data_IF_777094136337
#
_entry.id   IF_777094136337
#
_cell.length_a   1.000
_cell.length_b   1.000
_cell.length_c   1.000
_cell.angle_alpha   90.00
_cell.angle_beta   90.00
_cell.angle_gamma   90.00
#
_symmetry.space_group_name_H-M   'P 1'
#
loop_
_entity.id
_entity.type
_entity.pdbx_description
1 polymer ?
#
# COMPACT_ATOMS: atom_id res chain seq x y z
N UNK A 1 -8.59 -4.85 -7.95
CA UNK A 1 -8.10 -6.21 -8.02
C UNK A 1 -9.02 -7.48 -7.15
N UNK A 2 -9.46 -8.01 -7.77
CA UNK A 2 -10.25 -9.26 -7.10
C UNK A 2 -8.81 -10.66 -6.44
N UNK A 3 -8.52 -10.46 -5.64
CA UNK A 3 -7.31 -11.03 -4.69
C UNK A 3 -7.34 -12.59 -4.78
N UNK A 4 -8.47 -13.11 -5.85
CA UNK A 4 -8.58 -14.35 -6.16
C UNK A 4 -7.27 -14.95 -7.02
N UNK A 5 -6.87 -14.00 -7.58
CA UNK A 5 -6.24 -14.51 -9.18
C UNK A 5 -4.72 -14.64 -8.98
N UNK A 6 -4.34 -14.32 -8.10
CA UNK A 6 -2.59 -14.40 -7.61
C UNK A 6 -2.70 -14.86 -6.17
N UNK A 7 -1.82 -15.72 -5.73
CA UNK A 7 -0.98 -16.18 -4.19
C UNK A 7 0.16 -15.05 -4.07
N UNK A 8 -0.12 -14.60 -3.21
CA UNK A 8 0.73 -13.45 -2.46
C UNK A 8 2.10 -14.25 -1.93
N UNK A 9 1.67 -15.22 -1.37
CA UNK A 9 2.79 -16.24 -1.09
C UNK A 9 4.10 -16.34 -1.52
N UNK A 10 3.80 -16.48 -3.25
CA UNK A 10 4.87 -17.05 -4.52
C UNK A 10 5.54 -14.98 -4.24
N UNK A 11 5.32 -14.57 -3.75
CA UNK A 11 6.01 -13.25 -4.28
C UNK A 11 7.17 -13.09 -3.38
N UNK A 12 8.57 -13.69 -4.02
CA UNK A 12 9.38 -13.60 -3.35
C UNK A 12 10.10 -11.69 -3.48
N UNK A 13 10.25 -11.34 -4.03
CA UNK A 13 10.73 -9.55 -4.23
C UNK A 13 9.81 -8.68 -4.68
N UNK A 14 9.91 -7.18 -3.63
CA UNK A 14 8.78 -6.34 -4.56
C UNK A 14 9.81 -5.17 -4.69
N UNK A 15 9.78 -4.74 -5.59
CA UNK A 15 10.88 -3.74 -6.41
C UNK A 15 9.84 -2.41 -6.07
N UNK A 16 10.33 -1.40 -5.44
CA UNK A 16 9.82 -0.18 -5.23
C UNK A 16 10.68 1.04 -5.92
N UNK A 17 9.83 1.75 -6.95
CA UNK A 17 10.20 3.00 -7.86
C UNK A 17 10.11 3.94 -6.76
N UNK A 18 9.50 4.27 -6.29
CA UNK A 18 9.33 5.74 -5.62
C UNK A 18 9.26 5.80 -4.02
N UNK A 19 8.73 6.64 -3.37
CA UNK A 19 8.14 6.62 -2.04
C UNK A 19 6.59 7.09 -2.20
N UNK A 20 5.92 7.30 -3.44
CA UNK A 20 4.45 7.35 -3.47
C UNK A 20 4.26 5.95 -3.31
N UNK A 21 4.27 4.67 -4.01
CA UNK A 21 4.55 3.24 -4.01
C UNK A 21 4.57 2.69 -2.87
N UNK A 22 5.70 3.50 -2.23
CA UNK A 22 6.20 2.37 -0.89
C UNK A 22 5.26 2.38 0.04
N UNK A 23 3.36 3.72 0.28
CA UNK A 23 2.74 3.73 0.86
C UNK A 23 1.61 2.56 1.00
N UNK A 24 1.65 2.13 -0.19
CA UNK A 24 0.89 1.09 -0.13
C UNK A 24 0.93 -0.26 0.59
N UNK A 25 2.97 -0.47 1.04
CA UNK A 25 3.14 -1.61 1.30
C UNK A 25 2.82 -2.37 2.88
N UNK A 26 2.49 -1.09 3.88
CA UNK A 26 1.91 -1.78 4.81
C UNK A 26 0.70 -2.23 4.85
N UNK A 27 -0.31 -2.07 3.97
CA UNK A 27 -1.66 -2.21 3.39
C UNK A 27 -1.19 -3.92 2.88
N UNK A 28 -0.68 -4.57 2.06
CA UNK A 28 0.20 -5.68 1.01
C UNK A 28 0.43 -6.33 2.86
N UNK A 29 0.81 -6.15 3.98
CA UNK A 29 1.65 -7.04 4.79
C UNK A 29 0.59 -7.07 6.08
N UNK A 30 -0.39 -5.95 6.00
CA UNK A 30 -1.76 -6.79 6.85
C UNK A 30 -3.04 -7.06 6.11
N UNK A 31 -2.66 -7.23 5.26
CA UNK A 31 -3.65 -7.87 4.33
C UNK A 31 -3.40 -9.58 4.13
N UNK A 32 -1.83 -9.64 3.90
CA UNK A 32 -1.49 -10.89 3.45
C UNK A 32 -0.64 -11.49 4.64
N UNK A 33 -0.60 -12.70 5.46
CA UNK A 33 0.03 -12.93 6.39
C UNK A 33 1.22 -13.58 6.18
N UNK A 34 0.72 -14.34 4.79
CA UNK A 34 2.05 -15.28 4.59
C UNK A 34 2.67 -14.19 3.59
N UNK A 35 2.56 -13.20 2.96
CA UNK A 35 3.51 -12.41 2.04
C UNK A 35 5.45 -12.46 2.99
N UNK A 36 6.17 -12.76 2.16
CA UNK A 36 7.59 -13.45 3.04
C UNK A 36 8.80 -12.57 1.79
N UNK A 37 8.24 -11.27 1.15
CA UNK A 37 8.48 -11.06 0.06
C UNK A 37 10.32 -9.96 0.85
N UNK A 38 11.20 -10.05 0.04
CA UNK A 38 12.45 -9.06 0.17
C UNK A 38 11.91 -7.50 -1.07
N UNK A 39 12.23 -6.75 0.10
CA UNK A 39 11.65 -5.27 -0.77
C UNK A 39 13.03 -4.79 -1.15
N UNK A 40 13.45 -4.22 -2.17
CA UNK A 40 14.55 -3.11 -2.52
C UNK A 40 13.96 -1.90 -3.40
N UNK A 41 14.31 -1.56 -2.52
CA UNK A 41 14.30 0.57 -2.62
C UNK A 41 15.66 1.14 -2.42
N UNK A 42 15.83 2.35 -3.12
CA UNK A 42 16.95 3.55 -3.22
C UNK A 42 16.46 4.07 -1.62
N UNK A 43 17.51 4.42 -0.98
CA UNK A 43 18.18 5.32 0.00
C UNK A 43 16.70 6.16 0.72
N UNK A 44 16.80 7.21 -0.80
CA UNK A 44 16.00 8.76 -0.32
C UNK A 44 14.39 8.32 -0.75
N UNK A 45 14.03 7.49 -1.35
CA UNK A 45 12.49 6.55 -1.36
C UNK A 45 12.64 5.93 0.15
N UNK A 46 13.07 5.07 0.62
CA UNK A 46 12.86 4.43 2.37
C UNK A 46 13.15 5.59 3.25
N UNK A 47 13.86 6.58 3.28
CA UNK A 47 13.74 7.85 4.38
C UNK A 47 12.66 8.66 4.53
N UNK A 48 12.16 8.90 3.37
CA UNK A 48 11.07 9.42 2.85
C UNK A 48 9.61 9.49 3.69
N UNK A 49 9.87 7.50 2.72
CA UNK A 49 8.53 6.84 2.53
C UNK A 49 8.46 6.81 4.21
N UNK A 50 9.82 6.12 4.77
CA UNK A 50 9.57 6.00 6.56
C UNK A 50 8.65 6.82 7.07
N UNK A 51 9.42 8.39 6.90
CA UNK A 51 9.10 9.25 7.93
C UNK A 51 7.10 9.37 7.41
N UNK A 52 7.09 9.42 6.27
CA UNK A 52 5.16 10.00 5.36
C UNK A 52 4.80 8.72 6.34
N UNK A 53 5.19 7.36 6.44
CA UNK A 53 4.30 6.31 6.88
C UNK A 53 3.59 6.72 8.14
N UNK A 54 5.00 7.14 9.23
CA UNK A 54 4.60 7.27 10.48
C UNK A 54 3.98 8.20 10.88
N UNK A 55 4.19 9.54 10.13
CA UNK A 55 3.50 10.32 10.02
C UNK A 55 1.42 10.65 9.86
N UNK A 56 1.53 9.38 8.52
CA UNK A 56 0.06 9.26 8.45
C UNK A 56 -0.77 8.29 9.49
N UNK A 57 0.06 7.54 10.49
CA UNK A 57 -0.51 6.99 11.54
C UNK A 57 -0.79 7.78 12.49
N UNK A 58 0.38 8.47 12.79
CA UNK A 58 -0.01 9.61 13.85
C UNK A 58 -1.05 10.55 13.58
N UNK A 59 -1.24 11.14 11.94
CA UNK A 59 -2.54 12.10 11.69
C UNK A 59 -3.58 11.52 12.23
N UNK A 60 -3.88 10.05 11.45
CA UNK A 60 -5.32 9.37 11.49
C UNK A 60 -5.63 8.94 12.94
N UNK A 61 -4.79 8.84 13.75
CA UNK A 61 -4.90 8.75 15.13
C UNK A 61 -5.42 9.43 15.85
N UNK A 62 -4.70 10.65 15.49
CA UNK A 62 -5.09 12.08 16.36
C UNK A 62 -6.40 12.46 16.03
N UNK A 63 -6.88 12.25 14.61
CA UNK A 63 -8.09 12.78 14.09
C UNK A 63 -8.91 11.63 14.38
N UNK A 64 -8.99 10.64 14.56
CA UNK A 64 -9.83 9.20 15.53
C UNK A 64 -10.55 9.80 16.96
N UNK A 65 -9.27 10.38 17.30
CA UNK A 65 -9.88 11.20 18.98
C UNK A 65 -11.04 12.28 18.82
N UNK A 66 -10.93 12.98 17.81
CA UNK A 66 -11.44 14.20 17.80
C UNK A 66 -12.96 14.06 16.62
N UNK A 67 -12.96 12.90 16.09
CA UNK A 67 -14.10 12.25 15.59
C UNK A 67 -14.41 11.00 15.27
N UNK A 68 -15.61 11.05 15.64
CA UNK A 68 -16.58 9.44 15.92
C UNK A 68 -16.71 8.67 14.17
N UNK A 69 -15.58 8.36 13.79
CA UNK A 69 -15.91 7.53 11.92
C UNK A 69 -16.50 6.26 12.43
N UNK A 70 -17.72 6.33 11.89
CA UNK A 70 -18.80 5.61 11.64
C UNK A 70 -18.30 4.77 9.79
N UNK A 71 -17.87 3.36 9.74
CA UNK A 71 -18.17 2.51 8.85
C UNK A 71 -19.05 1.88 8.22
N UNK A 72 -20.11 2.37 8.75
CA UNK A 72 -21.89 1.89 7.88
C UNK A 72 -22.33 2.42 6.84
N UNK A 73 -21.92 3.28 6.74
CA UNK A 73 -21.71 4.04 5.30
C UNK A 73 -21.30 3.10 3.84
N UNK A 74 -20.50 2.55 4.26
CA UNK A 74 -20.03 1.63 3.30
C UNK A 74 -20.65 0.04 2.61
N UNK A 75 -21.92 -0.24 3.83
CA UNK A 75 -22.86 -1.00 4.10
C UNK A 75 -24.41 -0.53 3.24
N UNK A 76 -24.42 1.08 3.62
CA UNK A 76 -26.11 1.41 3.32
C UNK A 76 -25.74 1.83 1.78
N UNK A 77 -26.48 1.21 1.45
CA UNK A 77 -27.36 1.17 -0.49
C UNK A 77 -27.75 2.56 -0.20
N UNK A 78 -28.25 3.26 0.35
CA UNK A 78 -29.27 4.49 0.19
C UNK A 78 -28.47 5.54 0.06
N UNK A 79 -27.23 5.66 0.89
CA UNK A 79 -26.14 6.90 0.35
C UNK A 79 -26.28 6.40 -0.85
N UNK A 80 -26.02 5.47 -1.86
CA UNK A 80 -25.98 5.51 -3.75
C UNK A 80 -26.70 6.00 -4.18
N UNK A 81 -28.02 6.22 -3.61
CA UNK A 81 -29.71 6.08 -4.11
C UNK A 81 -29.31 7.52 -5.00
N UNK A 82 -28.67 8.50 -4.45
CA UNK A 82 -28.38 9.73 -5.20
C UNK A 82 -27.41 9.73 -6.55
N UNK A 83 -27.09 8.67 -7.02
CA UNK A 83 -26.66 8.22 -8.43
C UNK A 83 -27.56 7.71 -9.09
N UNK A 84 -27.41 8.91 -9.95
CA UNK A 84 -28.86 8.31 -11.29
C UNK A 84 -28.98 6.67 -11.91
N UNK A 85 -30.53 6.17 -12.18
CA UNK A 85 -30.42 5.47 -12.59
C UNK A 85 -30.15 4.73 -14.03
N UNK A 86 -29.37 5.59 -14.75
CA UNK A 86 -28.55 5.76 -15.90
C UNK A 86 -27.19 4.88 -15.52
N UNK A 87 -27.07 5.06 -14.38
CA UNK A 87 -25.36 5.01 -13.98
C UNK A 87 -25.53 3.74 -13.13
N UNK A 88 -26.47 2.80 -13.13
CA UNK A 88 -27.05 1.34 -12.10
C UNK A 88 -25.49 0.60 -12.21
N UNK A 89 -24.66 0.02 -12.96
CA UNK A 89 -23.60 0.06 -13.08
C UNK A 89 -22.44 0.69 -12.17
N UNK A 90 -22.30 1.67 -12.52
CA UNK A 90 -21.31 2.42 -11.49
C UNK A 90 -21.94 2.81 -10.32
N UNK A 91 -23.40 2.76 -9.93
CA UNK A 91 -23.40 2.40 -8.07
C UNK A 91 -23.27 1.19 -7.73
N UNK A 92 -23.31 -0.17 -8.40
CA UNK A 92 -22.93 -1.62 -8.11
C UNK A 92 -21.60 -2.01 -7.77
N UNK A 93 -20.46 -1.02 -9.37
CA UNK A 93 -19.24 -1.17 -8.99
C UNK A 93 -18.33 -0.05 -7.63
N UNK A 94 -19.41 0.93 -7.27
CA UNK A 94 -18.68 2.31 -6.35
C UNK A 94 -19.84 1.35 -4.76
N UNK A 95 -20.37 0.72 -4.60
CA UNK A 95 -21.29 0.09 -3.70
C UNK A 95 -19.63 -0.98 -3.03
N UNK A 96 -19.17 -1.98 -4.50
CA UNK A 96 -18.22 -3.49 -4.29
C UNK A 96 -16.88 -2.62 -3.79
N UNK A 97 -16.89 -0.96 -4.13
CA UNK A 97 -15.23 -0.69 -3.98
C UNK A 97 -15.40 0.01 -2.06
N UNK A 98 -16.33 0.53 -2.00
CA UNK A 98 -16.49 1.27 -0.35
C UNK A 98 -16.15 0.09 0.35
N UNK A 99 -16.53 -1.26 0.20
CA UNK A 99 -16.60 -2.30 0.89
C UNK A 99 -15.22 -2.56 0.98
N UNK A 100 -14.43 -2.47 -0.06
CA UNK A 100 -13.64 -2.91 -0.29
C UNK A 100 -12.15 -1.62 0.70
N UNK A 101 -12.45 -0.76 1.23
CA UNK A 101 -12.34 0.30 1.65
C UNK A 101 -11.61 -0.18 3.37
N UNK A 102 -10.29 -0.21 3.58
CA UNK A 102 -9.37 -0.41 4.28
C UNK A 102 -8.90 0.59 5.21
N UNK A 103 -9.55 0.28 6.68
CA UNK A 103 -8.90 1.27 7.46
C UNK A 103 -7.22 1.65 7.60
N UNK A 104 -6.67 2.55 7.85
CA UNK A 104 -5.77 2.79 7.84
C UNK A 104 -4.61 1.80 8.25
N UNK A 105 -3.66 1.68 8.07
CA UNK A 105 -2.46 0.80 8.76
C UNK A 105 -1.90 1.05 9.88
N UNK A 106 -1.79 0.48 10.99
CA UNK A 106 -1.03 0.92 12.40
C UNK A 106 0.50 0.79 12.22
N UNK A 107 1.08 1.59 13.11
CA UNK A 107 2.94 1.32 13.53
C UNK A 107 3.18 0.29 13.56
N UNK A 108 2.76 -0.76 13.45
CA UNK A 108 2.95 -2.35 13.77
C UNK A 108 3.67 -3.07 12.21
N UNK A 109 2.17 -2.50 11.40
CA UNK A 109 2.32 -2.87 10.33
C UNK A 109 3.29 -1.81 9.77
N UNK A 110 4.03 -0.97 9.48
CA UNK A 110 5.10 0.05 9.26
C UNK A 110 6.41 -0.39 9.82
N UNK A 111 6.43 -1.28 10.69
CA UNK A 111 7.47 -1.43 11.52
C UNK A 111 7.47 -2.93 10.87
N UNK A 112 6.52 -3.32 10.78
CA UNK A 112 6.68 -5.33 9.67
C UNK A 112 7.02 -4.92 8.13
N UNK A 113 6.55 -3.85 7.97
CA UNK A 113 6.94 -4.02 6.13
C UNK A 113 8.26 -3.33 6.34
N UNK A 114 8.77 -2.46 6.93
CA UNK A 114 10.10 -2.18 6.76
C UNK A 114 11.12 -2.60 7.00
N UNK A 115 11.11 -3.77 8.05
CA UNK A 115 11.97 -4.98 8.95
C UNK A 115 12.19 -5.89 7.09
N UNK A 116 11.56 -5.88 6.41
CA UNK A 116 11.56 -6.91 5.15
C UNK A 116 12.61 -5.75 3.66
N UNK A 117 12.53 -4.51 3.82
CA UNK A 117 14.05 -3.56 3.29
C UNK A 117 15.16 -3.47 3.39
N UNK A 118 15.46 -4.29 2.17
CA UNK A 118 17.02 -4.06 1.84
C UNK A 118 17.28 -2.66 0.66
N UNK A 119 18.20 -1.72 1.66
CA UNK A 119 18.17 -0.24 0.59
C UNK A 119 18.91 -0.07 -0.79
N UNK A 120 19.40 0.10 -1.62
CA UNK A 120 20.16 0.02 -2.78
C UNK A 120 20.74 1.32 -3.48
N UNK A 121 21.24 1.48 -3.98
CA UNK A 121 22.08 2.90 -4.23
C UNK A 121 21.68 2.72 -5.85
N UNK A 122 21.90 3.97 -6.35
CA UNK A 122 21.85 4.45 -8.14
C UNK A 122 23.00 3.67 -8.57
N UNK A 123 22.86 3.10 -9.20
CA UNK A 123 23.55 2.45 -10.56
C UNK A 123 24.34 1.47 -9.57
N UNK A 124 24.34 1.02 -8.59
CA UNK A 124 24.09 -0.83 -7.52
C UNK A 124 24.03 -1.57 -8.22
N UNK A 125 24.56 -2.77 -8.72
CA UNK A 125 23.94 -3.64 -9.45
C UNK A 125 23.99 -4.98 -8.12
N UNK A 126 21.97 -5.12 -8.12
CA UNK A 126 22.14 -6.35 -7.06
C UNK A 126 21.57 -7.75 -8.17
N UNK A 127 22.30 -8.70 -7.38
CA UNK A 127 22.57 -10.23 -8.21
C UNK A 127 20.70 -10.47 -6.52
N UNK A 128 19.65 -10.98 -7.92
CA UNK A 128 18.19 -11.01 -7.39
C UNK A 128 18.33 -12.32 -7.89
N UNK A 129 18.73 -13.92 -6.60
CA UNK A 129 18.86 -15.20 -6.31
C UNK A 129 19.77 -15.82 -7.57
N UNK A 130 20.49 -15.32 -7.77
CA UNK A 130 22.00 -15.75 -8.83
C UNK A 130 21.20 -15.44 -10.04
N UNK A 131 19.93 -14.69 -10.68
CA UNK A 131 19.97 -15.16 -11.99
C UNK A 131 19.21 -14.16 -12.32
N UNK A 132 18.69 -13.23 -11.61
CA UNK A 132 18.39 -11.81 -12.33
C UNK A 132 19.05 -10.90 -11.59
N UNK A 133 19.74 -10.06 -13.08
CA UNK A 133 20.37 -8.62 -11.76
C UNK A 133 19.77 -7.49 -12.23
N UNK A 134 19.81 -6.42 -11.60
CA UNK A 134 18.92 -5.91 -11.45
C UNK A 134 19.49 -4.08 -11.10
N UNK A 135 19.11 -3.11 -10.89
CA UNK A 135 19.95 -1.86 -11.03
C UNK A 135 19.34 -0.73 -10.60
N UNK A 136 19.27 0.00 -9.60
CA UNK A 136 18.03 1.39 -9.62
C UNK A 136 18.79 2.52 -10.59
N UNK A 137 17.88 3.23 -11.60
CA UNK A 137 18.50 3.86 -12.09
C UNK A 137 17.05 5.47 -11.66
N UNK A 138 17.75 7.11 -11.60
CA UNK A 138 17.21 7.92 -11.67
C UNK A 138 16.35 8.40 -12.48
N UNK A 139 15.21 8.30 -12.62
CA UNK A 139 14.46 9.04 -13.71
C UNK A 139 14.24 10.60 -14.16
N UNK A 140 14.38 11.00 -12.55
CA UNK A 140 14.31 12.23 -12.19
C UNK A 140 12.73 13.05 -12.06
N UNK A 141 11.82 12.26 -11.69
CA UNK A 141 10.50 11.87 -11.57
C UNK A 141 10.13 12.84 -9.38
N UNK A 142 10.93 12.33 -8.91
CA UNK A 142 10.79 12.34 -7.59
C UNK A 142 11.96 11.95 -6.84
N UNK A 143 12.56 12.43 -5.23
CA UNK A 143 13.29 12.17 -4.28
C UNK A 143 13.13 10.84 -4.34
#
# INVERSE_FOLDING_TARGET
LDSSQYDFSLIDIILISNYDTLLALPYLFKKYENLNAQIYLTEPSYRFGQQLMYEIVSYVEQQSKMIQTNDEWKYDPDIFDSIEEQQKEKKLKLFSHAQKLMSCYSIENVDKCLSHVTIVHFNEQIDLYSSIRASAISSGYCL
#
